data_IF_871674747269
#
_entry.id   IF_871674747269
#
_cell.length_a   1.000
_cell.length_b   1.000
_cell.length_c   1.000
_cell.angle_alpha   90.00
_cell.angle_beta   90.00
_cell.angle_gamma   90.00
#
_symmetry.space_group_name_H-M   'P 1'
#
loop_
_entity.id
_entity.type
_entity.pdbx_description
1 polymer ?
#
# COMPACT_ATOMS: atom_id res chain seq x y z
N UNK A 1 14.71 -31.46 -28.57
CA UNK A 1 14.07 -31.78 -27.00
C UNK A 1 15.23 -32.63 -26.34
N UNK A 2 15.86 -33.34 -26.14
CA UNK A 2 16.51 -34.41 -25.53
C UNK A 2 17.84 -33.04 -25.27
N UNK A 3 17.99 -32.36 -26.44
CA UNK A 3 19.37 -31.64 -26.04
C UNK A 3 19.05 -30.27 -25.28
N UNK A 4 17.83 -29.82 -25.42
CA UNK A 4 17.61 -28.80 -24.14
C UNK A 4 17.56 -29.12 -22.87
N UNK A 5 16.39 -30.41 -23.17
CA UNK A 5 16.24 -30.75 -21.36
C UNK A 5 18.01 -31.43 -20.86
N UNK A 6 18.77 -31.92 -21.19
CA UNK A 6 20.05 -32.21 -21.19
C UNK A 6 20.94 -30.86 -21.24
N UNK A 7 20.35 -29.42 -21.79
CA UNK A 7 21.38 -28.19 -21.05
C UNK A 7 20.48 -27.53 -19.94
N UNK A 8 18.97 -27.82 -19.79
CA UNK A 8 18.77 -27.60 -18.43
C UNK A 8 19.48 -28.32 -17.20
N UNK A 9 19.46 -29.58 -17.03
CA UNK A 9 20.33 -30.34 -16.43
C UNK A 9 21.27 -29.98 -16.05
N UNK A 10 22.38 -29.62 -17.23
CA UNK A 10 23.55 -29.52 -16.70
C UNK A 10 23.82 -28.24 -16.22
N UNK A 11 22.87 -26.89 -16.15
CA UNK A 11 22.87 -25.49 -16.03
C UNK A 11 22.44 -25.50 -14.66
N UNK A 12 21.65 -26.51 -14.23
CA UNK A 12 21.34 -27.07 -13.08
C UNK A 12 22.27 -27.69 -11.88
N UNK A 13 23.00 -28.40 -12.54
CA UNK A 13 24.13 -28.97 -11.88
C UNK A 13 25.64 -27.86 -11.65
N UNK A 14 25.53 -26.99 -12.30
CA UNK A 14 26.83 -26.03 -12.30
C UNK A 14 26.47 -24.82 -11.49
N UNK A 15 24.73 -24.56 -11.13
CA UNK A 15 24.38 -23.54 -9.95
C UNK A 15 24.87 -24.56 -9.04
N UNK A 16 25.97 -23.76 -8.38
CA UNK A 16 26.65 -23.69 -7.09
C UNK A 16 25.56 -23.65 -6.54
N UNK A 17 25.55 -24.56 -4.82
CA UNK A 17 23.94 -24.23 -3.67
C UNK A 17 24.37 -22.64 -3.17
N UNK A 18 25.21 -21.97 -3.12
CA UNK A 18 25.65 -20.43 -2.67
C UNK A 18 25.18 -19.31 -3.56
N UNK A 19 24.56 -20.06 -4.95
CA UNK A 19 23.35 -18.42 -5.72
C UNK A 19 22.36 -18.78 -5.07
N UNK A 20 22.13 -17.35 -4.30
CA UNK A 20 20.89 -16.77 -3.81
C UNK A 20 19.94 -17.10 -4.95
N UNK A 21 18.88 -18.33 -4.37
CA UNK A 21 17.82 -18.20 -5.47
C UNK A 21 16.86 -17.11 -5.35
N UNK A 22 17.03 -16.56 -5.86
CA UNK A 22 16.38 -14.92 -6.21
C UNK A 22 14.72 -15.32 -6.21
N UNK A 23 14.04 -15.32 -5.35
CA UNK A 23 12.40 -15.92 -5.12
C UNK A 23 11.64 -14.78 -5.81
N UNK A 24 12.01 -15.11 -7.41
CA UNK A 24 10.83 -14.85 -8.17
C UNK A 24 11.57 -13.14 -8.94
N UNK A 25 11.74 -13.09 -10.72
CA UNK A 25 11.64 -12.33 -10.89
C UNK A 25 11.22 -10.99 -10.98
N UNK A 26 11.87 -10.54 -9.81
CA UNK A 26 11.67 -9.02 -9.37
C UNK A 26 12.80 -8.13 -8.87
N UNK A 27 13.39 -7.03 -10.10
CA UNK A 27 14.47 -6.49 -9.75
C UNK A 27 14.80 -6.12 -8.79
N UNK A 28 14.04 -6.39 -7.54
CA UNK A 28 13.97 -6.00 -5.90
C UNK A 28 14.86 -7.10 -5.44
N UNK A 29 15.13 -7.98 -6.00
CA UNK A 29 15.84 -8.98 -5.12
C UNK A 29 16.94 -9.56 -5.68
N UNK A 30 17.99 -8.56 -5.65
CA UNK A 30 19.25 -8.74 -6.01
C UNK A 30 19.96 -8.40 -4.80
N UNK A 31 21.42 -9.23 -4.13
CA UNK A 31 22.19 -8.95 -3.33
C UNK A 31 22.63 -8.09 -2.60
N UNK A 32 22.70 -7.05 -2.96
CA UNK A 32 23.12 -5.67 -2.36
C UNK A 32 21.96 -5.00 -2.10
N UNK A 33 20.43 -5.52 -1.63
CA UNK A 33 19.55 -4.55 -1.54
C UNK A 33 19.00 -3.86 -1.83
N UNK A 34 17.65 -4.11 -1.96
CA UNK A 34 16.66 -2.59 -3.06
C UNK A 34 15.00 -2.54 -2.63
N UNK A 35 15.27 -1.62 -1.74
CA UNK A 35 14.62 0.01 -2.32
C UNK A 35 15.86 0.58 -2.82
N UNK A 36 16.34 -0.10 -4.08
CA UNK A 36 17.84 -0.19 -5.00
C UNK A 36 17.82 1.38 -5.61
N UNK A 37 16.80 1.74 -5.48
CA UNK A 37 16.93 3.38 -6.37
C UNK A 37 16.47 4.34 -4.84
N UNK A 38 16.33 3.73 -3.76
CA UNK A 38 16.75 4.66 -2.58
C UNK A 38 18.12 4.89 -1.45
N UNK A 39 18.95 4.89 -2.09
CA UNK A 39 20.27 4.95 -1.12
C UNK A 39 20.40 4.65 0.33
N UNK A 40 20.96 3.52 0.79
CA UNK A 40 21.01 3.86 2.13
C UNK A 40 21.48 5.26 2.65
N UNK A 41 22.17 5.82 1.81
CA UNK A 41 23.16 7.40 2.42
C UNK A 41 21.62 8.48 3.28
N UNK A 42 20.51 8.20 2.16
CA UNK A 42 18.78 9.12 2.39
C UNK A 42 18.61 8.35 3.62
N UNK A 43 18.22 7.64 3.94
CA UNK A 43 17.43 7.05 4.78
C UNK A 43 18.03 6.80 6.33
N UNK A 44 19.50 6.67 6.39
CA UNK A 44 20.05 5.96 7.41
C UNK A 44 20.34 4.93 7.90
N UNK A 45 21.15 4.54 8.98
CA UNK A 45 20.99 3.22 9.56
C UNK A 45 20.25 3.37 10.57
N UNK A 46 18.90 2.57 10.45
CA UNK A 46 17.53 2.55 11.34
C UNK A 46 16.23 3.08 10.83
N UNK A 47 16.14 3.65 9.99
CA UNK A 47 14.78 4.01 9.38
C UNK A 47 13.38 3.37 9.20
N UNK A 48 13.79 1.68 9.30
CA UNK A 48 12.59 0.85 9.60
C UNK A 48 11.30 1.11 11.13
N UNK A 49 11.47 1.62 11.84
CA UNK A 49 10.93 1.78 12.86
C UNK A 49 10.31 3.88 12.46
N UNK A 50 10.69 4.55 11.93
CA UNK A 50 10.36 5.51 11.63
C UNK A 50 9.59 5.23 10.42
N UNK A 51 9.78 4.64 9.43
CA UNK A 51 8.77 4.36 8.42
C UNK A 51 7.57 3.63 8.72
N UNK A 52 7.33 2.84 10.21
CA UNK A 52 6.37 2.14 10.58
C UNK A 52 5.51 3.33 10.99
N UNK A 53 5.81 4.23 11.92
CA UNK A 53 5.07 5.11 12.59
C UNK A 53 4.94 5.99 11.50
N UNK A 54 5.55 6.09 10.63
CA UNK A 54 4.83 7.28 9.40
C UNK A 54 3.69 6.53 8.53
N UNK A 55 3.63 5.28 8.75
CA UNK A 55 3.30 4.67 7.79
C UNK A 55 1.37 4.82 8.76
N UNK A 56 2.03 4.21 10.18
CA UNK A 56 0.54 4.36 11.13
C UNK A 56 -0.25 5.59 11.27
N UNK A 57 0.70 6.74 11.51
CA UNK A 57 0.12 8.21 11.64
C UNK A 57 -0.52 8.38 10.04
N UNK A 58 -0.01 8.39 9.29
CA UNK A 58 -0.41 8.45 8.00
C UNK A 58 -1.70 7.47 7.70
N UNK A 59 -1.91 6.65 7.88
CA UNK A 59 -3.32 5.58 7.82
C UNK A 59 -4.16 6.19 8.95
N UNK A 60 -4.13 6.38 9.88
CA UNK A 60 -4.69 6.77 10.96
C UNK A 60 -5.11 8.46 10.70
N UNK A 61 -4.11 9.27 10.22
CA UNK A 61 -4.72 10.48 9.90
C UNK A 61 -5.72 10.76 8.79
N UNK A 62 -5.22 9.86 7.24
CA UNK A 62 -6.46 9.64 6.51
C UNK A 62 -7.59 9.07 6.81
N UNK A 63 -7.68 7.73 7.46
CA UNK A 63 -9.24 7.62 7.96
C UNK A 63 -9.59 8.51 8.95
N UNK A 64 -9.02 8.95 9.82
CA UNK A 64 -9.78 10.05 10.54
C UNK A 64 -10.20 11.53 9.36
N UNK A 65 -9.30 12.05 8.73
CA UNK A 65 -9.88 12.64 7.81
C UNK A 65 -11.18 12.05 6.81
N UNK A 66 -10.97 10.77 6.30
CA UNK A 66 -11.88 10.69 5.48
C UNK A 66 -13.55 10.12 6.34
N UNK A 67 -12.97 9.86 7.40
CA UNK A 67 -14.34 9.95 8.47
C UNK A 67 -14.87 11.25 8.80
N UNK A 68 -14.30 12.24 9.15
CA UNK A 68 -14.44 13.48 9.46
C UNK A 68 -15.22 13.80 8.12
N UNK A 69 -14.73 13.95 6.41
CA UNK A 69 -15.59 14.40 5.59
C UNK A 69 -16.86 13.51 5.10
N UNK A 70 -17.19 12.48 5.68
CA UNK A 70 -18.33 11.42 5.60
C UNK A 70 -19.46 12.07 6.33
N UNK A 71 -18.94 12.47 7.73
CA UNK A 71 -19.98 12.99 8.92
C UNK A 71 -20.30 14.03 8.95
N UNK A 72 -19.46 15.27 7.95
CA UNK A 72 -20.14 16.86 7.73
C UNK A 72 -21.07 17.03 6.87
N UNK A 73 -22.34 17.28 8.12
CA UNK A 73 -23.78 17.22 7.40
C UNK A 73 -23.71 18.08 6.31
N UNK A 74 -23.39 19.57 6.80
CA UNK A 74 -23.74 20.78 5.20
C UNK A 74 -22.44 20.84 4.75
N UNK A 75 -22.04 20.36 3.59
CA UNK A 75 -21.29 20.49 2.52
C UNK A 75 -21.67 21.92 1.83
N UNK A 76 -20.92 22.86 2.49
CA UNK A 76 -21.33 24.39 1.20
C UNK A 76 -20.74 24.17 -0.13
N UNK A 77 -21.05 24.35 -1.11
CA UNK A 77 -20.51 24.13 -2.33
C UNK A 77 -19.57 25.38 -2.80
N UNK A 78 -19.70 26.90 -2.06
CA UNK A 78 -19.44 27.99 -2.79
C UNK A 78 -17.46 27.79 -2.25
N UNK A 79 -16.86 26.88 -1.20
CA UNK A 79 -15.78 27.72 -1.34
C UNK A 79 -14.62 26.81 -1.81
N UNK A 80 -14.00 27.71 -2.36
CA UNK A 80 -12.49 27.40 -3.01
C UNK A 80 -11.25 26.65 -1.91
N UNK A 81 -12.37 26.54 -1.06
CA UNK A 81 -11.20 25.90 0.53
C UNK A 81 -11.65 24.36 0.16
N UNK A 82 -12.91 23.72 -0.21
CA UNK A 82 -13.15 22.33 -0.64
C UNK A 82 -12.48 21.65 -1.46
N UNK A 83 -12.17 22.10 -2.42
CA UNK A 83 -11.15 21.65 -4.05
C UNK A 83 -9.59 21.69 -3.57
N UNK A 84 -9.38 22.75 -2.72
CA UNK A 84 -7.59 22.50 -1.63
C UNK A 84 -8.25 21.59 -1.40
N UNK A 85 -8.62 21.31 -0.54
CA UNK A 85 -9.15 19.92 0.68
C UNK A 85 -8.99 18.78 0.20
N UNK A 86 -9.92 18.44 -0.96
CA UNK A 86 -9.75 17.27 -1.44
C UNK A 86 -8.73 16.44 -2.46
N UNK A 87 -8.20 17.94 -3.35
CA UNK A 87 -6.97 17.83 -3.89
C UNK A 87 -5.76 17.67 -3.02
N UNK A 88 -5.74 18.06 -1.38
CA UNK A 88 -4.79 17.40 -0.56
C UNK A 88 -4.98 15.88 -0.08
N UNK A 89 -6.43 15.61 0.17
CA UNK A 89 -6.36 14.30 0.68
C UNK A 89 -6.26 13.66 -0.21
N UNK A 90 -6.35 13.79 -1.62
CA UNK A 90 -6.25 12.63 -2.86
C UNK A 90 -4.52 12.88 -2.95
N UNK A 91 -3.63 13.76 -3.13
CA UNK A 91 -2.44 13.97 -2.51
C UNK A 91 -1.73 12.80 -1.73
N UNK A 92 -2.55 13.41 -0.45
CA UNK A 92 -2.25 12.78 0.65
C UNK A 92 -2.44 10.99 0.75
N UNK A 93 -3.09 10.63 0.08
CA UNK A 93 -3.43 9.04 -0.11
C UNK A 93 -2.50 8.55 -1.23
N UNK A 94 -2.34 9.31 -2.54
CA UNK A 94 -1.19 8.68 -2.87
C UNK A 94 0.08 8.61 -2.20
N UNK A 95 0.47 9.23 -1.39
CA UNK A 95 1.43 9.49 -0.66
C UNK A 95 1.44 8.31 0.22
N UNK A 96 0.52 8.23 0.77
CA UNK A 96 0.08 6.73 2.12
C UNK A 96 0.30 5.74 0.98
N UNK A 97 0.04 5.72 -0.10
CA UNK A 97 0.38 4.09 -0.81
C UNK A 97 1.44 4.15 -1.49
N UNK A 98 1.91 5.10 -1.41
CA UNK A 98 3.78 4.92 -1.59
C UNK A 98 4.43 4.52 -0.15
N UNK A 99 3.82 5.12 0.90
CA UNK A 99 4.25 4.24 2.03
C UNK A 99 4.05 3.13 2.53
N UNK A 100 2.60 2.81 2.15
CA UNK A 100 2.20 1.57 2.44
C UNK A 100 2.92 0.81 1.61
N UNK A 101 3.19 0.70 0.91
CA UNK A 101 4.46 -0.31 -0.17
C UNK A 101 5.74 -0.70 0.03
N UNK A 102 6.16 0.79 0.53
CA UNK A 102 7.89 0.85 1.10
C UNK A 102 7.83 0.00 2.47
N UNK A 103 6.83 0.38 3.53
CA UNK A 103 6.92 -0.73 4.69
C UNK A 103 6.36 -2.19 4.67
N UNK A 104 5.57 -2.61 3.47
CA UNK A 104 5.63 -3.65 2.82
C UNK A 104 6.65 -4.81 2.42
N UNK A 105 7.10 -4.03 1.81
CA UNK A 105 8.26 -4.98 0.81
C UNK A 105 9.44 -5.26 2.42
N UNK A 106 9.82 -3.50 3.41
CA UNK A 106 10.99 -3.69 3.66
C UNK A 106 11.02 -3.79 5.57
N UNK A 107 10.04 -4.02 5.42
CA UNK A 107 9.37 -4.57 7.42
C UNK A 107 8.32 -5.51 7.45
N UNK A 108 7.08 -5.34 6.90
CA UNK A 108 5.73 -5.86 7.51
C UNK A 108 5.86 -7.87 6.39
N UNK A 109 6.14 -7.49 5.27
CA UNK A 109 6.68 -8.95 4.77
C UNK A 109 7.24 -10.14 5.26
N UNK A 110 8.29 -9.51 5.22
CA UNK A 110 9.69 -10.55 6.27
C UNK A 110 8.73 -10.67 7.86
N UNK A 111 8.05 -9.39 8.41
CA UNK A 111 7.64 -10.09 9.44
C UNK A 111 6.70 -11.17 9.33
N UNK A 112 5.22 -10.92 8.88
CA UNK A 112 4.40 -11.42 8.26
C UNK A 112 4.55 -13.02 7.93
N UNK A 113 5.64 -13.66 7.45
CA UNK A 113 5.92 -14.73 6.86
C UNK A 113 6.62 -14.98 7.98
N UNK A 114 7.61 -14.38 9.25
CA UNK A 114 8.60 -15.09 9.93
C UNK A 114 10.19 -15.73 9.34
N UNK A 115 9.96 -14.64 8.21
CA UNK A 115 11.29 -14.78 7.25
C UNK A 115 11.95 -13.72 6.73
N UNK A 116 12.77 -13.72 7.91
CA UNK A 116 13.52 -11.75 7.35
C UNK A 116 14.44 -11.78 6.39
N UNK A 117 14.61 -12.65 5.56
CA UNK A 117 15.55 -12.35 4.22
C UNK A 117 14.62 -12.56 3.13
N UNK A 118 13.27 -12.75 3.18
CA UNK A 118 11.99 -12.36 2.66
C UNK A 118 11.34 -11.31 2.14
N UNK A 119 11.74 -10.78 1.52
CA UNK A 119 10.77 -8.97 1.22
C UNK A 119 9.88 -9.14 -0.03
N UNK A 120 9.91 -10.28 -0.96
CA UNK A 120 8.70 -10.23 -2.09
C UNK A 120 7.22 -10.39 -1.70
N UNK A 121 6.53 -9.36 -2.18
CA UNK A 121 5.39 -9.32 -1.88
C UNK A 121 4.82 -10.65 -2.73
N UNK A 122 5.34 -11.35 -3.68
CA UNK A 122 4.72 -12.40 -4.18
C UNK A 122 4.80 -13.25 -3.33
N UNK A 123 6.12 -13.93 -2.46
CA UNK A 123 6.11 -14.78 -1.76
C UNK A 123 5.29 -14.29 -0.16
N UNK A 124 4.68 -13.35 -0.08
CA UNK A 124 3.85 -12.97 1.13
C UNK A 124 2.65 -13.34 0.67
N UNK A 125 2.20 -12.74 -0.31
CA UNK A 125 0.74 -13.60 -0.92
C UNK A 125 0.54 -15.02 -0.66
N UNK A 126 1.62 -16.11 -1.08
CA UNK A 126 1.89 -17.19 -1.48
C UNK A 126 1.69 -18.12 0.18
N UNK A 127 2.67 -17.06 1.12
CA UNK A 127 2.45 -17.74 2.92
C UNK A 127 1.88 -17.86 3.46
N UNK A 128 1.44 -16.22 3.44
CA UNK A 128 -0.20 -15.31 4.07
C UNK A 128 -0.99 -14.95 3.19
N UNK A 129 -1.51 -15.54 2.37
CA UNK A 129 -2.61 -15.74 1.26
C UNK A 129 -4.00 -14.36 1.35
N UNK A 130 -4.13 -14.74 2.82
CA UNK A 130 -5.65 -13.20 3.28
C UNK A 130 -4.90 -11.80 3.16
N UNK A 131 -3.36 -12.03 3.44
CA UNK A 131 -2.96 -10.30 3.30
C UNK A 131 -3.41 -9.95 1.70
N UNK A 132 -3.89 -10.72 0.91
CA UNK A 132 -4.39 -10.08 -0.33
C UNK A 132 -5.57 -9.48 -0.09
N UNK A 133 -6.34 -9.97 0.69
CA UNK A 133 -7.48 -9.11 1.04
C UNK A 133 -7.28 -7.60 1.75
N UNK A 134 -6.12 -7.79 2.69
CA UNK A 134 -5.47 -6.77 3.56
C UNK A 134 -5.30 -5.53 2.28
N UNK A 135 -4.85 -6.08 1.08
CA UNK A 135 -3.93 -5.15 -0.09
C UNK A 135 -5.26 -4.62 -0.95
N UNK A 136 -5.94 -5.53 -0.97
CA UNK A 136 -7.61 -4.71 -1.93
C UNK A 136 -8.02 -3.67 -0.85
N UNK A 137 -8.18 -4.03 0.57
CA UNK A 137 -8.75 -3.38 0.58
C UNK A 137 -8.16 -1.83 1.02
N UNK A 138 -7.00 -2.01 1.24
CA UNK A 138 -6.17 -0.27 0.89
C UNK A 138 -6.42 0.54 -0.22
N UNK A 139 -6.11 -0.74 -1.17
CA UNK A 139 -6.29 0.00 -2.29
C UNK A 139 -7.32 0.62 -2.86
N UNK A 140 -8.80 0.39 -2.63
CA UNK A 140 -10.04 0.58 -2.27
C UNK A 140 -9.93 1.99 -1.66
N UNK A 141 -9.48 1.94 -0.44
CA UNK A 141 -9.70 2.59 0.68
C UNK A 141 -8.45 4.21 0.08
N UNK A 142 -7.83 3.95 -0.68
CA UNK A 142 -6.96 5.00 -0.80
C UNK A 142 -7.30 5.23 -2.27
N UNK A 143 -7.45 5.07 -3.07
CA UNK A 143 -8.24 5.36 -4.51
C UNK A 143 -9.77 6.17 -4.50
N UNK A 144 -10.51 5.99 -3.46
CA UNK A 144 -11.29 6.44 -3.16
C UNK A 144 -11.18 7.96 -2.71
N UNK A 145 -10.39 8.63 -2.22
CA UNK A 145 -10.30 10.12 -2.40
C UNK A 145 -10.07 10.39 -3.74
N UNK A 146 -9.01 9.56 -4.47
CA UNK A 146 -8.74 10.38 -5.66
C UNK A 146 -9.87 10.18 -6.81
N UNK A 147 -10.73 9.39 -6.53
CA UNK A 147 -12.47 9.04 -7.48
C UNK A 147 -13.06 10.26 -6.48
N UNK A 148 -13.16 10.93 -5.42
CA UNK A 148 -13.92 11.77 -4.63
C UNK A 148 -13.64 13.09 -5.45
N UNK A 149 -12.31 13.18 -5.92
CA UNK A 149 -11.54 14.72 -6.49
C UNK A 149 -12.22 14.75 -8.03
N UNK A 150 -11.92 13.49 -8.81
CA UNK A 150 -12.52 13.72 -10.15
C UNK A 150 -14.09 13.44 -10.36
N UNK A 151 -15.22 13.08 -9.17
CA UNK A 151 -16.43 13.30 -8.86
C UNK A 151 -16.79 15.02 -9.31
N UNK A 152 -15.78 14.95 -7.92
CA UNK A 152 -15.97 16.89 -7.82
C UNK A 152 -15.54 17.55 -9.16
N UNK A 153 -14.70 17.26 -9.86
CA UNK A 153 -13.98 17.94 -11.32
C UNK A 153 -14.61 17.90 -11.69
N UNK A 154 -15.26 16.99 -12.44
CA UNK A 154 -15.94 16.37 -13.83
C UNK A 154 -17.60 16.57 -13.78
N UNK A 155 -17.99 16.76 -12.37
CA UNK A 155 -19.83 16.38 -11.90
C UNK A 155 -20.09 18.24 -11.78
N UNK A 156 -19.27 18.98 -12.29
CA UNK A 156 -19.76 20.06 -10.76
C UNK A 156 -20.75 20.77 -11.89
N UNK A 157 -20.74 20.51 -13.36
CA UNK A 157 -21.54 21.11 -14.18
C UNK A 157 -23.03 20.43 -14.73
N UNK A 158 -24.27 20.81 -14.66
CA UNK A 158 -25.55 20.12 -15.01
C UNK A 158 -25.87 19.06 -14.28
N UNK A 159 -27.02 18.77 -14.65
CA UNK A 159 -27.86 17.94 -13.94
C UNK A 159 -27.50 16.96 -12.83
N UNK A 160 -26.06 16.50 -12.95
CA UNK A 160 -25.16 15.59 -11.79
C UNK A 160 -24.93 16.13 -10.85
N UNK A 161 -24.80 17.80 -10.90
CA UNK A 161 -24.31 18.61 -9.56
C UNK A 161 -24.96 18.40 -8.27
N UNK A 162 -26.64 17.97 -8.65
CA UNK A 162 -27.31 17.52 -7.43
C UNK A 162 -26.99 16.55 -6.33
N UNK A 163 -26.25 15.74 -7.34
CA UNK A 163 -26.03 14.33 -6.67
C UNK A 163 -24.61 13.94 -6.04
N UNK A 164 -23.55 14.65 -6.53
CA UNK A 164 -22.32 15.17 -6.44
C UNK A 164 -22.34 15.03 -4.51
N UNK A 165 -22.71 15.66 -3.74
CA UNK A 165 -22.14 15.75 -2.57
C UNK A 165 -22.48 14.47 -1.45
N UNK A 166 -24.12 13.39 -2.76
CA UNK A 166 -24.40 12.27 -1.25
C UNK A 166 -22.73 11.29 -2.02
N UNK A 167 -22.35 11.14 -3.40
CA UNK A 167 -21.76 10.28 -3.94
C UNK A 167 -20.29 10.43 -3.19
N UNK A 168 -19.46 11.78 -2.72
CA UNK A 168 -18.54 12.34 -2.33
C UNK A 168 -18.38 11.57 -0.73
N UNK A 169 -19.70 11.95 0.31
CA UNK A 169 -19.98 10.81 1.21
C UNK A 169 -19.74 9.69 1.34
N UNK A 170 -20.78 8.97 0.51
CA UNK A 170 -20.48 7.40 -0.02
C UNK A 170 -19.16 6.99 -0.40
N UNK A 171 -17.89 7.89 -0.96
CA UNK A 171 -16.81 7.33 -1.27
C UNK A 171 -15.87 7.67 0.06
N UNK A 172 -16.00 8.48 0.89
CA UNK A 172 -15.19 9.25 1.98
C UNK A 172 -15.73 8.13 2.86
N UNK A 173 -16.63 7.23 2.84
CA UNK A 173 -17.01 6.69 4.06
C UNK A 173 -16.58 5.02 3.62
N UNK A 174 -16.75 4.74 2.61
CA UNK A 174 -16.01 3.48 2.08
C UNK A 174 -14.61 3.97 2.56
N UNK A 175 -13.79 4.95 1.76
CA UNK A 175 -12.43 5.18 2.31
C UNK A 175 -12.07 4.87 3.82
N UNK A 176 -13.03 5.37 4.82
CA UNK A 176 -12.42 5.38 5.97
C UNK A 176 -13.25 4.10 7.29
N UNK A 177 -14.28 3.07 5.85
CA UNK A 177 -14.07 1.54 6.55
C UNK A 177 -12.93 0.64 5.63
N UNK A 178 -12.66 1.14 4.68
CA UNK A 178 -11.62 0.03 4.44
C UNK A 178 -10.23 0.11 4.11
N UNK A 179 -9.66 1.35 4.68
CA UNK A 179 -8.68 1.66 5.37
C UNK A 179 -8.68 0.76 6.67
N UNK A 180 -9.62 1.64 7.76
CA UNK A 180 -9.47 1.05 8.91
C UNK A 180 -9.90 -0.17 8.97
N UNK A 181 -10.15 -1.20 8.40
CA UNK A 181 -10.50 -2.31 7.91
C UNK A 181 -8.89 -3.50 7.62
N UNK A 182 -8.59 -2.60 6.78
CA UNK A 182 -6.60 -2.72 6.19
C UNK A 182 -6.09 -2.70 7.28
N UNK A 183 -6.36 -1.73 7.88
CA UNK A 183 -5.40 -1.12 8.85
C UNK A 183 -5.31 -2.51 10.20
N UNK A 184 -6.60 -2.73 10.30
CA UNK A 184 -6.80 -3.51 11.57
C UNK A 184 -6.17 -5.26 10.96
N UNK A 185 -6.31 -5.26 10.15
CA UNK A 185 -5.34 -6.75 9.58
C UNK A 185 -3.77 -6.39 9.47
N UNK A 186 -3.53 -4.93 9.31
CA UNK A 186 -1.92 -5.06 9.55
C UNK A 186 -1.49 -5.26 11.17
N UNK A 187 -2.50 -4.55 11.48
CA UNK A 187 -2.12 -5.00 13.68
C UNK A 187 -2.26 -6.04 13.86
N UNK A 188 -3.39 -6.88 13.67
CA UNK A 188 -3.59 -8.10 14.00
C UNK A 188 -2.40 -9.19 13.48
N UNK A 189 -1.92 -9.20 12.42
CA UNK A 189 -1.11 -9.54 11.73
C UNK A 189 0.62 -9.39 12.90
N UNK A 190 0.63 -8.05 12.99
CA UNK A 190 2.07 -7.85 13.32
C UNK A 190 1.49 -7.94 14.63
N UNK A 191 0.56 -8.40 16.04
CA UNK A 191 0.42 -8.99 16.82
C UNK A 191 0.99 -10.43 17.08
N UNK A 192 -0.08 -11.39 15.90
CA UNK A 192 0.19 -12.55 16.10
C UNK A 192 1.31 -13.16 15.21
N UNK A 193 2.18 -12.61 14.61
CA UNK A 193 3.44 -13.19 14.31
C UNK A 193 4.32 -12.87 15.33
N UNK A 194 5.17 -13.91 15.19
CA UNK A 194 6.29 -14.24 16.29
C UNK A 194 7.70 -13.14 16.22
N UNK A 195 7.35 -12.54 17.00
CA UNK A 195 8.75 -11.52 17.03
C UNK A 195 10.04 -12.19 16.81
N UNK A 196 10.80 -12.34 15.96
CA UNK A 196 12.05 -12.76 15.73
C UNK A 196 12.75 -12.08 16.66
#
# INVERSE_FOLDING_TARGET
MIADSLGDVILFLTLSPSVVVSCCTTVTDIMDRPTSTVPRSLLGTGYRPGLEILYFALNVGLIGLCAFFAWVKKWDRGQRGQRSLLTVTALLSLVNALIFLLVQIESFAPCFMGLPYHHCLYCLWQYVPDTILLYLLFILGTMAPGWAWLVEMVGRKGEAAAFIPRYLKALFALAALTLSASLLMTILHLVISPSL
#
